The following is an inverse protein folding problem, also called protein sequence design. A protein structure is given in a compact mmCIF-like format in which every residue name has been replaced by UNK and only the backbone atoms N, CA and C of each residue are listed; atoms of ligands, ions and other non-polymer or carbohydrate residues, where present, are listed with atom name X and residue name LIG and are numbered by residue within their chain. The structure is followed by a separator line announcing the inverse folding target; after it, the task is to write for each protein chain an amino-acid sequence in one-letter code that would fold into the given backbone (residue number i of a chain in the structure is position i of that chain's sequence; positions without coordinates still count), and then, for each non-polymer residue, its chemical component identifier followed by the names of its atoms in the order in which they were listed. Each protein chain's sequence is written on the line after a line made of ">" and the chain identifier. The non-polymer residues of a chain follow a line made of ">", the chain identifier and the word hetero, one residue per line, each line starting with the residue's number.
data_IF_042267601170
#
_entry.id   IF_042267601170
#
_cell.length_a   1.000
_cell.length_b   1.000
_cell.length_c   1.000
_cell.angle_alpha   90.00
_cell.angle_beta   90.00
_cell.angle_gamma   90.00
#
_symmetry.space_group_name_H-M   'P 1'
#
loop_
_entity.id
_entity.type
_entity.pdbx_description
1 polymer ?
#
# COMPACT_ATOMS: atom_id res chain seq x y z
N UNK A 1 -71.82 -9.89 -27.01
CA UNK A 1 -71.52 -10.08 -25.57
C UNK A 1 -70.24 -10.09 -25.21
N UNK A 2 -70.03 -8.49 -24.93
CA UNK A 2 -68.87 -8.20 -24.18
C UNK A 2 -68.73 -8.23 -23.06
N UNK A 3 -67.39 -9.41 -23.03
CA UNK A 3 -66.66 -10.24 -22.16
C UNK A 3 -66.06 -8.56 -21.01
N UNK A 4 -66.75 -8.04 -19.95
CA UNK A 4 -66.73 -7.69 -18.88
C UNK A 4 -65.37 -8.12 -18.18
N UNK A 5 -64.09 -7.45 -18.53
CA UNK A 5 -62.91 -7.33 -18.18
C UNK A 5 -62.64 -7.47 -16.24
N UNK A 6 -62.23 -8.30 -15.66
CA UNK A 6 -62.56 -8.41 -14.57
C UNK A 6 -61.44 -7.28 -14.05
N UNK A 7 -62.05 -6.42 -12.85
CA UNK A 7 -61.41 -5.64 -12.32
C UNK A 7 -60.05 -6.76 -11.76
N UNK A 8 -58.53 -6.45 -11.42
CA UNK A 8 -57.73 -7.04 -10.79
C UNK A 8 -57.93 -7.04 -9.40
N UNK A 9 -58.84 -6.04 -8.55
CA UNK A 9 -59.62 -6.27 -7.68
C UNK A 9 -60.59 -7.30 -7.24
N UNK A 10 -61.43 -7.31 -8.52
CA UNK A 10 -62.66 -8.76 -8.46
C UNK A 10 -61.77 -10.01 -8.43
N UNK A 11 -60.59 -10.19 -9.20
CA UNK A 11 -59.68 -11.04 -9.45
C UNK A 11 -59.34 -11.75 -8.07
N UNK A 12 -58.59 -10.61 -7.38
CA UNK A 12 -57.99 -10.90 -5.98
C UNK A 12 -58.76 -11.43 -5.35
N UNK A 13 -60.09 -10.77 -5.07
CA UNK A 13 -60.99 -11.36 -4.31
C UNK A 13 -61.51 -12.76 -4.90
N UNK A 14 -61.52 -13.43 -5.85
CA UNK A 14 -62.30 -14.17 -6.08
C UNK A 14 -61.50 -15.33 -6.07
N UNK A 15 -60.07 -15.21 -5.76
CA UNK A 15 -58.87 -16.51 -5.89
C UNK A 15 -57.83 -15.55 -4.40
N UNK A 16 -58.92 -15.12 -3.44
CA UNK A 16 -57.81 -15.03 -1.98
C UNK A 16 -57.00 -15.65 -1.72
N UNK A 17 -57.34 -17.30 -1.42
CA UNK A 17 -55.78 -17.97 -1.28
C UNK A 17 -54.61 -18.15 -1.85
N UNK A 18 -54.96 -17.73 -3.38
CA UNK A 18 -53.77 -17.68 -4.24
C UNK A 18 -52.96 -16.56 -4.35
N UNK A 19 -53.49 -15.45 -3.23
CA UNK A 19 -52.92 -14.06 -3.10
C UNK A 19 -52.50 -13.91 -2.36
N UNK A 20 -53.13 -14.90 -0.98
CA UNK A 20 -52.47 -14.91 0.30
C UNK A 20 -50.96 -16.31 0.32
N UNK A 21 -51.03 -16.75 -0.49
CA UNK A 21 -50.24 -17.75 -0.93
C UNK A 21 -48.89 -16.76 -1.55
N UNK A 22 -49.06 -16.10 -2.81
CA UNK A 22 -47.85 -15.02 -3.30
C UNK A 22 -47.47 -14.81 -2.22
N UNK A 23 -48.54 -13.48 -1.48
CA UNK A 23 -48.27 -12.62 -0.60
C UNK A 23 -46.61 -13.54 0.66
N UNK A 24 -47.53 -14.67 0.95
CA UNK A 24 -46.45 -15.03 2.02
C UNK A 24 -44.72 -15.86 1.43
N UNK A 25 -45.01 -16.03 -0.32
CA UNK A 25 -44.31 -16.41 -0.37
C UNK A 25 -42.93 -15.29 -0.89
N UNK A 26 -43.65 -14.14 -1.19
CA UNK A 26 -43.28 -12.71 -1.55
C UNK A 26 -42.07 -12.72 0.18
N UNK A 27 -42.90 -12.53 1.12
CA UNK A 27 -42.64 -12.31 2.48
C UNK A 27 -41.60 -13.32 2.62
N UNK A 28 -41.30 -14.21 2.65
CA UNK A 28 -40.60 -15.37 2.73
C UNK A 28 -39.34 -15.16 1.91
N UNK A 29 -39.34 -14.78 0.59
CA UNK A 29 -38.49 -14.47 -0.14
C UNK A 29 -37.91 -12.57 0.10
N UNK A 30 -38.37 -12.04 0.67
CA UNK A 30 -37.78 -10.64 1.63
C UNK A 30 -37.16 -11.34 2.46
N UNK A 31 -37.59 -11.95 3.50
CA UNK A 31 -36.77 -12.37 4.75
C UNK A 31 -35.75 -13.27 4.38
N UNK A 32 -35.52 -14.33 3.21
CA UNK A 32 -34.36 -14.83 2.76
C UNK A 32 -33.36 -13.92 2.11
N UNK A 33 -33.98 -12.63 1.25
CA UNK A 33 -32.83 -12.18 0.72
C UNK A 33 -32.08 -11.32 1.19
N UNK A 34 -32.66 -10.12 2.62
CA UNK A 34 -32.45 -9.79 3.59
C UNK A 34 -30.54 -9.78 3.81
N UNK A 35 -30.29 -10.98 3.81
CA UNK A 35 -29.35 -11.30 5.38
C UNK A 35 -27.79 -11.11 3.42
N UNK A 36 -28.78 -11.75 2.04
CA UNK A 36 -27.88 -11.61 1.03
C UNK A 36 -27.30 -10.60 0.26
N UNK A 37 -28.02 -9.48 1.15
CA UNK A 37 -27.74 -7.83 0.17
C UNK A 37 -26.62 -7.52 0.73
N UNK A 38 -26.14 -7.23 -0.44
CA UNK A 38 -24.63 -5.76 0.17
C UNK A 38 -24.69 -4.81 0.83
N UNK A 39 -23.81 -5.12 2.20
CA UNK A 39 -24.20 -3.93 3.17
C UNK A 39 -23.39 -3.14 3.04
N UNK A 40 -23.13 -2.16 2.68
CA UNK A 40 -21.99 -1.23 2.81
C UNK A 40 -22.34 0.43 3.55
N UNK A 41 -21.86 0.98 4.02
CA UNK A 41 -21.83 2.12 4.38
C UNK A 41 -22.26 3.52 3.56
N UNK A 42 -21.06 3.29 2.98
CA UNK A 42 -21.24 4.42 1.55
C UNK A 42 -21.87 3.39 0.23
N UNK A 43 -22.32 4.20 -0.72
CA UNK A 43 -22.91 3.91 -1.76
C UNK A 43 -21.22 3.62 -2.77
N UNK A 44 -21.04 2.52 -4.03
CA UNK A 44 -19.63 2.38 -4.67
C UNK A 44 -19.90 3.44 -5.67
N UNK A 45 -18.77 4.72 -5.39
CA UNK A 45 -18.66 5.75 -6.30
C UNK A 45 -17.62 5.55 -7.08
N UNK A 46 -17.67 5.86 -8.53
CA UNK A 46 -15.77 5.80 -9.37
C UNK A 46 -15.50 7.53 -9.00
N UNK A 47 -14.25 7.27 -8.66
CA UNK A 47 -13.24 8.53 -8.22
C UNK A 47 -12.91 8.11 -9.57
N UNK A 48 -12.21 9.16 -10.56
CA UNK A 48 -12.17 9.48 -11.65
C UNK A 48 -10.59 9.84 -11.90
N UNK A 49 -10.05 10.23 -10.53
CA UNK A 49 -9.20 11.05 -10.45
C UNK A 49 -7.69 10.49 -9.96
N UNK A 50 -7.03 11.13 -10.45
CA UNK A 50 -5.36 10.64 -10.25
C UNK A 50 -3.93 12.01 -10.04
N UNK A 51 -3.33 11.80 -9.13
CA UNK A 51 -2.06 12.66 -9.45
C UNK A 51 -0.46 11.68 -9.89
N UNK A 52 -0.14 12.78 -10.71
CA UNK A 52 1.26 12.39 -11.31
C UNK A 52 2.10 13.34 -10.28
N UNK A 53 3.43 12.82 -9.71
CA UNK A 53 4.25 13.04 -9.19
C UNK A 53 5.28 13.19 -10.14
N UNK A 54 6.00 14.15 -9.74
CA UNK A 54 7.73 14.02 -10.73
C UNK A 54 8.46 15.09 -9.34
N UNK A 55 9.62 14.50 -9.28
CA UNK A 55 10.72 15.09 -8.45
C UNK A 55 12.07 15.09 -9.03
N UNK A 56 12.24 16.22 -9.33
CA UNK A 56 13.49 16.62 -9.50
C UNK A 56 14.66 17.29 -8.76
N UNK A 57 15.33 17.11 -7.67
CA UNK A 57 15.83 18.07 -6.87
C UNK A 57 17.08 18.78 -7.04
N UNK A 58 16.99 19.78 -6.79
CA UNK A 58 17.72 20.89 -6.96
C UNK A 58 17.46 22.32 -8.04
N UNK A 59 15.97 21.72 -9.16
CA UNK A 59 15.13 22.72 -9.73
C UNK A 59 14.43 23.81 -8.93
N UNK A 60 14.37 25.07 -9.28
CA UNK A 60 13.66 26.00 -9.45
C UNK A 60 12.56 25.55 -9.24
N UNK A 61 11.26 26.23 -8.85
CA UNK A 61 9.69 25.86 -9.30
C UNK A 61 9.45 26.47 -11.12
N UNK A 62 10.20 27.17 -11.70
CA UNK A 62 10.42 28.09 -12.69
C UNK A 62 11.00 26.48 -13.89
N UNK A 63 11.54 26.30 -13.43
CA UNK A 63 12.32 25.30 -13.86
C UNK A 63 11.45 24.09 -13.92
N UNK A 64 11.14 23.70 -13.05
CA UNK A 64 10.38 22.47 -12.91
C UNK A 64 9.02 22.51 -13.65
N UNK A 65 8.73 24.07 -14.09
CA UNK A 65 7.46 24.72 -15.27
C UNK A 65 7.84 23.85 -16.50
N UNK A 66 8.59 24.87 -16.56
CA UNK A 66 9.70 24.14 -18.34
C UNK A 66 10.14 23.51 -18.75
N UNK A 67 10.90 22.51 -17.32
CA UNK A 67 11.47 21.22 -18.30
C UNK A 67 10.71 19.72 -17.90
N UNK A 68 9.55 19.94 -17.10
CA UNK A 68 9.45 18.61 -15.98
C UNK A 68 7.41 18.70 -16.28
N UNK A 69 6.88 19.62 -15.91
CA UNK A 69 5.64 20.23 -16.26
C UNK A 69 5.14 20.24 -17.47
N UNK A 70 5.53 21.34 -17.92
CA UNK A 70 4.73 21.45 -19.97
C UNK A 70 5.01 20.12 -20.30
N UNK A 71 6.04 19.09 -20.73
CA UNK A 71 5.95 18.22 -21.27
C UNK A 71 5.33 16.79 -20.66
N UNK A 72 5.13 16.83 -19.54
CA UNK A 72 4.01 15.88 -19.01
C UNK A 72 2.89 16.17 -19.19
N UNK A 73 2.47 17.57 -18.97
CA UNK A 73 1.14 18.21 -19.24
C UNK A 73 0.74 17.70 -21.03
N UNK A 74 1.69 17.74 -21.40
CA UNK A 74 1.93 17.79 -23.27
C UNK A 74 1.03 16.24 -23.52
N UNK A 75 1.65 15.68 -22.82
CA UNK A 75 1.73 14.01 -22.67
C UNK A 75 0.50 13.60 -22.25
N UNK A 76 -0.05 13.92 -21.02
CA UNK A 76 -0.87 13.53 -20.41
C UNK A 76 -2.41 14.25 -21.30
N UNK A 77 -2.23 15.05 -21.90
CA UNK A 77 -3.19 15.63 -23.31
C UNK A 77 -3.73 15.03 -23.98
N UNK A 78 -2.58 14.50 -24.27
CA UNK A 78 -2.33 13.49 -25.51
C UNK A 78 -3.38 12.14 -25.68
N UNK A 79 -3.53 12.00 -24.39
CA UNK A 79 -4.71 10.85 -23.89
C UNK A 79 -5.78 11.53 -24.05
N UNK A 80 -7.16 10.79 -24.74
CA UNK A 80 -8.04 11.41 -25.37
C UNK A 80 -9.48 11.10 -23.57
N UNK A 81 -8.82 10.26 -23.26
CA UNK A 81 -9.89 10.05 -22.03
C UNK A 81 -9.97 10.92 -20.86
N UNK A 82 -8.77 11.92 -20.83
CA UNK A 82 -8.28 13.02 -19.54
C UNK A 82 -9.23 14.06 -20.28
N UNK A 83 -9.36 14.45 -19.05
CA UNK A 83 -10.77 15.84 -18.96
C UNK A 83 -9.62 16.81 -18.91
N UNK A 84 -8.99 17.39 -19.87
CA UNK A 84 -8.14 18.79 -19.75
C UNK A 84 -8.84 19.67 -19.03
N UNK A 85 -10.30 20.15 -19.04
CA UNK A 85 -10.77 21.38 -18.50
C UNK A 85 -10.80 21.43 -16.93
N UNK A 86 -10.51 19.77 -16.24
CA UNK A 86 -10.04 19.95 -14.78
C UNK A 86 -9.07 19.33 -14.61
N UNK A 87 -8.10 19.01 -15.30
CA UNK A 87 -6.79 18.57 -15.28
C UNK A 87 -5.75 19.51 -15.35
N UNK A 88 -5.10 19.88 -13.85
CA UNK A 88 -4.14 21.40 -13.30
C UNK A 88 -3.12 20.73 -12.73
N UNK A 89 -2.12 21.54 -13.22
CA UNK A 89 -0.35 21.10 -12.12
C UNK A 89 -0.13 22.28 -11.30
N UNK A 90 0.82 22.08 -10.24
CA UNK A 90 1.14 22.84 -9.35
C UNK A 90 2.59 22.50 -9.33
N UNK A 91 3.35 23.13 -9.33
CA UNK A 91 5.04 22.97 -9.52
C UNK A 91 5.68 23.87 -8.56
N UNK A 92 6.44 23.07 -7.54
CA UNK A 92 7.04 23.81 -6.53
C UNK A 92 9.01 23.33 -6.65
N UNK A 93 9.63 24.27 -6.04
CA UNK A 93 11.18 23.70 -6.26
C UNK A 93 11.38 22.27 -5.86
N UNK A 94 11.93 21.36 -6.62
CA UNK A 94 12.19 20.23 -7.09
C UNK A 94 11.32 19.15 -6.89
N UNK A 95 9.45 19.71 -7.29
CA UNK A 95 8.90 18.42 -7.00
C UNK A 95 7.57 19.55 -8.33
N UNK A 96 6.64 18.90 -8.70
CA UNK A 96 5.15 18.70 -9.49
C UNK A 96 4.23 17.89 -8.98
N UNK A 97 2.91 18.18 -9.09
CA UNK A 97 1.78 17.81 -8.84
C UNK A 97 0.83 18.02 -10.09
N UNK A 98 0.76 17.08 -10.43
CA UNK A 98 -0.54 17.02 -12.09
C UNK A 98 -1.85 16.18 -11.44
N UNK A 99 -2.77 17.04 -11.17
CA UNK A 99 -3.88 16.26 -10.85
C UNK A 99 -4.24 15.88 -12.05
N UNK A 100 -5.06 14.87 -12.26
CA UNK A 100 -5.63 14.34 -13.54
C UNK A 100 -7.18 14.14 -13.45
N UNK A 101 -7.77 14.38 -13.94
CA UNK A 101 -9.20 13.65 -14.39
C UNK A 101 -10.03 13.26 -15.47
N UNK A 102 -10.30 12.26 -15.54
CA UNK A 102 -10.80 11.40 -16.55
C UNK A 102 -12.33 11.81 -17.25
N UNK A 103 -12.61 11.68 -18.00
CA UNK A 103 -13.90 11.93 -18.49
C UNK A 103 -15.33 10.94 -17.80
N UNK A 104 -16.47 11.40 -17.78
CA UNK A 104 -17.43 11.08 -17.09
C UNK A 104 -17.99 9.56 -17.69
N UNK A 105 -17.70 9.82 -18.86
CA UNK A 105 -18.65 8.76 -20.09
C UNK A 105 -17.23 6.91 -20.07
N UNK A 106 -16.01 7.28 -19.33
CA UNK A 106 -15.35 5.87 -19.30
C UNK A 106 -15.65 5.02 -18.32
N UNK A 107 -15.59 4.21 -18.78
CA UNK A 107 -16.19 2.69 -17.90
C UNK A 107 -15.17 1.86 -17.77
N UNK A 108 -14.15 1.76 -18.17
CA UNK A 108 -13.03 1.27 -17.64
C UNK A 108 -11.69 2.07 -17.44
N UNK A 109 -12.02 2.55 -16.05
CA UNK A 109 -11.13 3.18 -15.57
C UNK A 109 -9.69 2.75 -15.00
N UNK A 110 -9.81 1.09 -14.81
CA UNK A 110 -8.83 0.60 -13.85
C UNK A 110 -8.21 0.52 -15.10
N UNK A 111 -8.32 -0.28 -16.26
CA UNK A 111 -7.50 -0.38 -18.37
C UNK A 111 -6.87 0.84 -18.13
N UNK A 112 -7.22 2.29 -17.89
CA UNK A 112 -6.98 3.11 -18.26
C UNK A 112 -5.71 3.38 -17.47
N UNK A 113 -5.93 3.27 -16.50
CA UNK A 113 -4.81 3.82 -15.06
C UNK A 113 -3.60 2.45 -15.29
N UNK A 114 -3.77 1.78 -15.54
CA UNK A 114 -2.86 0.14 -15.94
C UNK A 114 -1.76 0.95 -16.98
N UNK A 115 -2.52 1.22 -17.79
CA UNK A 115 -1.69 1.52 -19.40
C UNK A 115 -1.05 3.26 -19.09
N UNK A 116 -1.88 4.08 -18.14
CA UNK A 116 -1.35 4.68 -18.44
C UNK A 116 -0.26 5.12 -17.68
N UNK A 117 -0.18 4.54 -16.30
CA UNK A 117 0.86 4.63 -15.64
C UNK A 117 2.06 3.89 -16.43
N UNK A 118 2.13 2.98 -17.01
CA UNK A 118 2.70 2.56 -17.99
C UNK A 118 3.65 3.06 -18.56
N UNK A 119 2.31 4.02 -19.70
CA UNK A 119 3.01 5.39 -20.65
C UNK A 119 3.78 6.47 -19.70
N UNK A 120 3.45 6.66 -18.52
CA UNK A 120 4.33 8.09 -17.60
C UNK A 120 5.59 7.37 -17.20
N UNK A 121 5.87 6.03 -17.41
CA UNK A 121 7.26 5.58 -16.69
C UNK A 121 7.82 5.79 -17.80
N UNK A 122 7.45 4.97 -18.68
CA UNK A 122 8.38 5.25 -20.28
C UNK A 122 8.67 6.82 -20.34
N UNK A 123 7.79 7.34 -20.63
CA UNK A 123 7.97 9.13 -20.83
C UNK A 123 8.61 9.11 -20.08
N UNK A 124 9.41 8.96 -18.79
CA UNK A 124 9.79 9.48 -18.11
C UNK A 124 11.41 9.56 -18.15
N UNK A 125 11.99 8.88 -19.41
CA UNK A 125 13.02 8.42 -20.13
C UNK A 125 13.38 9.97 -20.85
N UNK A 126 12.14 10.60 -21.47
CA UNK A 126 12.87 11.72 -22.10
C UNK A 126 12.71 12.79 -21.33
N UNK A 127 12.12 12.55 -20.12
CA UNK A 127 12.38 13.86 -19.13
C UNK A 127 13.86 14.24 -18.96
N UNK A 128 14.78 15.20 -18.78
CA UNK A 128 16.07 15.80 -17.86
C UNK A 128 16.41 14.71 -17.18
N UNK A 129 17.94 14.23 -17.10
CA UNK A 129 18.48 12.89 -15.82
C UNK A 129 18.51 13.33 -14.96
N UNK A 130 17.96 14.49 -14.37
CA UNK A 130 17.68 14.96 -13.01
C UNK A 130 15.91 14.49 -12.47
N UNK A 131 16.04 14.06 -13.10
CA UNK A 131 14.61 13.70 -12.75
C UNK A 131 14.53 12.10 -12.27
N UNK A 132 14.42 12.55 -10.75
CA UNK A 132 14.87 11.10 -10.43
C UNK A 132 13.19 10.08 -10.44
N UNK A 133 12.47 10.58 -9.91
CA UNK A 133 11.27 9.86 -10.03
C UNK A 133 10.07 10.18 -10.76
N UNK A 134 8.97 9.59 -11.45
CA UNK A 134 8.07 10.08 -11.96
C UNK A 134 6.67 8.96 -11.17
N UNK A 135 5.71 9.05 -10.53
CA UNK A 135 4.70 8.27 -10.14
C UNK A 135 3.25 8.91 -10.70
N UNK A 136 2.89 7.93 -10.49
CA UNK A 136 1.12 8.29 -10.87
C UNK A 136 0.62 7.06 -9.91
N UNK A 137 -0.21 8.36 -9.24
CA UNK A 137 -1.23 7.58 -7.70
C UNK A 137 -2.41 7.70 -8.61
N UNK A 138 -3.72 6.98 -8.61
CA UNK A 138 -4.57 6.88 -9.08
C UNK A 138 -5.62 5.51 -8.04
N UNK A 139 -5.13 5.52 -6.52
CA UNK A 139 -6.44 4.92 -5.89
C UNK A 139 -6.72 5.50 -4.66
N UNK A 140 -7.57 6.70 -4.83
CA UNK A 140 -8.01 7.71 -4.24
C UNK A 140 -9.58 7.19 -3.92
N UNK A 141 -10.23 7.08 -2.94
CA UNK A 141 -11.32 6.72 -2.27
C UNK A 141 -11.73 5.33 -1.61
N UNK A 142 -10.40 4.56 -2.06
CA UNK A 142 -10.60 3.46 -1.05
C UNK A 142 -10.11 3.99 0.49
N UNK A 143 -11.42 3.48 1.04
CA UNK A 143 -11.83 3.72 2.66
C UNK A 143 -11.29 2.68 3.51
N UNK A 144 -10.33 2.80 4.44
CA UNK A 144 -10.25 1.59 5.12
C UNK A 144 -11.71 1.24 6.09
N UNK A 145 -11.72 -0.22 5.88
CA UNK A 145 -12.99 -0.96 6.77
C UNK A 145 -12.76 -0.61 8.04
N UNK A 146 -11.64 -1.34 8.79
CA UNK A 146 -10.93 -1.62 9.98
C UNK A 146 -9.37 -1.24 10.16
N UNK A 147 -9.03 -0.43 11.01
CA UNK A 147 -8.01 -0.07 11.57
C UNK A 147 -7.49 -0.90 12.58
N UNK A 148 -6.44 -1.82 12.76
CA UNK A 148 -6.37 -2.40 13.62
C UNK A 148 -4.80 -1.99 14.09
N UNK A 149 -5.14 -2.07 15.42
CA UNK A 149 -3.39 -1.83 16.11
C UNK A 149 -3.01 -2.78 16.84
N UNK A 150 -1.59 -3.29 16.59
CA UNK A 150 -0.54 -4.01 17.75
C UNK A 150 0.62 -2.89 18.07
N UNK A 151 0.22 -3.14 19.63
CA UNK A 151 1.07 -2.47 20.56
C UNK A 151 1.94 -3.43 21.89
N UNK A 152 2.82 -2.87 21.86
CA UNK A 152 3.61 -3.51 22.83
C UNK A 152 4.72 -2.43 23.75
N UNK A 153 4.89 -2.51 25.05
CA UNK A 153 6.08 -1.59 25.61
C UNK A 153 7.64 -2.83 25.36
N UNK A 154 7.44 -3.66 25.75
CA UNK A 154 8.68 -4.45 25.85
C UNK A 154 8.96 -5.18 24.33
N UNK A 155 8.19 -5.40 23.05
CA UNK A 155 8.49 -6.00 22.03
C UNK A 155 9.61 -4.74 21.25
N UNK A 156 10.07 -5.07 20.09
CA UNK A 156 10.81 -4.13 19.25
C UNK A 156 9.59 -3.83 18.14
N UNK A 157 10.14 -2.78 17.04
CA UNK A 157 8.99 -2.73 16.03
C UNK A 157 9.67 -3.76 14.73
N UNK A 158 10.77 -4.49 14.99
CA UNK A 158 11.23 -5.37 14.39
C UNK A 158 9.73 -6.58 14.47
N UNK A 159 9.72 -7.37 15.86
CA UNK A 159 8.95 -8.02 16.46
C UNK A 159 7.79 -8.10 16.04
N UNK A 160 7.05 -6.61 16.59
CA UNK A 160 5.94 -6.17 15.96
C UNK A 160 5.31 -6.45 14.66
N UNK A 161 6.62 -6.15 13.75
CA UNK A 161 6.07 -6.34 12.45
C UNK A 161 6.10 -7.59 11.97
N UNK A 162 7.16 -8.30 12.47
CA UNK A 162 6.56 -9.68 12.59
C UNK A 162 5.51 -10.64 12.32
N UNK A 163 5.09 -10.26 13.46
CA UNK A 163 3.58 -10.42 14.42
C UNK A 163 2.52 -10.12 13.43
N UNK A 164 2.71 -8.44 12.74
CA UNK A 164 1.74 -7.84 11.99
C UNK A 164 1.74 -8.76 10.59
N UNK A 165 3.11 -9.22 9.95
CA UNK A 165 3.04 -10.26 8.64
C UNK A 165 2.05 -11.16 8.92
N UNK A 166 2.15 -12.11 9.90
CA UNK A 166 1.71 -13.48 10.14
C UNK A 166 0.21 -13.37 10.19
N UNK A 167 -0.07 -11.99 10.76
CA UNK A 167 -1.29 -11.55 10.64
C UNK A 167 -2.38 -11.13 9.59
N UNK A 168 -1.27 -10.54 8.49
CA UNK A 168 -1.86 -10.04 7.30
C UNK A 168 -1.90 -11.40 6.78
N UNK A 169 -0.90 -12.30 6.75
CA UNK A 169 -1.05 -13.72 5.92
C UNK A 169 -2.63 -14.05 6.45
N UNK A 170 -2.91 -14.23 7.25
CA UNK A 170 -3.87 -15.41 7.87
C UNK A 170 -5.48 -14.32 7.32
N UNK A 171 -5.24 -12.96 7.71
CA UNK A 171 -6.55 -11.92 6.76
C UNK A 171 -6.42 -12.54 4.92
N UNK A 172 -5.23 -12.47 4.64
CA UNK A 172 -5.15 -12.73 3.24
C UNK A 172 -6.01 -13.34 2.59
N UNK A 173 -6.69 -14.76 3.52
CA UNK A 173 -7.32 -15.88 3.15
C UNK A 173 -8.81 -15.55 2.56
N UNK A 174 -8.94 -14.43 3.88
CA UNK A 174 -10.37 -14.12 3.69
C UNK A 174 -10.30 -13.45 1.93
N UNK A 175 -11.49 -14.15 1.47
CA UNK A 175 -12.10 -13.58 0.06
C UNK A 175 -12.15 -12.41 -0.15
N UNK A 176 -12.89 -11.75 0.90
CA UNK A 176 -13.71 -10.15 0.84
C UNK A 176 -12.71 -8.96 1.17
N UNK A 177 -11.18 -9.41 1.75
CA UNK A 177 -10.12 -8.95 1.99
C UNK A 177 -9.69 -8.04 0.98
N UNK A 178 -9.69 -6.58 0.95
CA UNK A 178 -8.59 -6.32 0.00
C UNK A 178 -7.16 -5.97 -0.01
N UNK A 179 -6.96 -4.43 -0.11
CA UNK A 179 -5.70 -4.20 0.13
C UNK A 179 -5.37 -4.18 1.74
N UNK A 180 -4.22 -4.24 2.20
CA UNK A 180 -3.92 -4.05 3.68
C UNK A 180 -2.76 -2.99 3.67
N UNK A 181 -2.59 -2.11 4.20
CA UNK A 181 -1.52 -1.15 3.92
C UNK A 181 -0.83 -1.43 5.79
N UNK A 182 0.60 -1.75 5.88
CA UNK A 182 1.16 -1.61 7.54
C UNK A 182 1.26 0.03 7.90
N UNK A 183 1.28 0.80 8.79
CA UNK A 183 1.73 2.25 8.91
C UNK A 183 2.83 2.33 10.24
N UNK A 184 3.58 3.03 10.62
CA UNK A 184 3.83 3.31 12.09
C UNK A 184 5.18 2.71 12.43
N UNK A 185 6.17 1.51 11.08
CA UNK A 185 6.55 0.66 11.04
C UNK A 185 8.04 1.19 11.02
N UNK A 186 9.11 1.33 12.50
CA UNK A 186 10.60 2.14 12.19
C UNK A 186 10.85 0.51 11.62
N UNK A 187 11.86 0.48 10.52
CA UNK A 187 12.74 -0.25 9.46
C UNK A 187 14.29 -0.17 10.49
N UNK A 188 15.12 -1.15 11.26
CA UNK A 188 16.01 -1.13 11.23
C UNK A 188 17.32 -0.86 10.36
N UNK A 189 18.04 0.13 10.63
CA UNK A 189 19.08 0.20 9.63
C UNK A 189 20.56 -0.28 10.19
N UNK A 190 21.73 -0.75 9.53
CA UNK A 190 23.14 -0.83 10.05
C UNK A 190 23.77 0.58 9.35
N UNK A 191 24.08 1.73 10.92
CA UNK A 191 24.73 3.00 11.06
C UNK A 191 26.52 2.72 11.09
N UNK A 192 26.57 3.25 10.06
CA UNK A 192 28.14 3.43 9.90
C UNK A 192 28.67 4.65 10.78
N UNK A 193 28.98 4.68 12.20
CA UNK A 193 29.58 6.02 12.45
C UNK A 193 31.23 6.44 12.18
N UNK A 194 32.11 7.12 10.93
CA UNK A 194 33.49 7.20 10.91
C UNK A 194 33.79 7.61 12.04
N UNK A 195 35.43 7.36 11.94
CA UNK A 195 36.28 8.01 13.00
C UNK A 195 37.02 8.64 12.19
N UNK A 196 36.97 9.87 11.83
CA UNK A 196 38.15 10.64 11.53
C UNK A 196 39.50 10.64 11.33
N UNK A 197 39.92 10.68 13.08
CA UNK A 197 41.48 10.84 13.09
C UNK A 197 41.79 8.91 12.93
N UNK A 198 40.58 8.06 12.91
CA UNK A 198 41.41 6.54 11.94
C UNK A 198 41.56 6.76 10.50
N UNK A 199 40.91 7.17 9.90
CA UNK A 199 40.78 7.64 8.55
C UNK A 199 41.68 8.25 7.80
N UNK A 200 42.25 9.13 8.71
CA UNK A 200 43.48 9.89 8.46
C UNK A 200 44.53 8.90 8.53
N UNK A 201 44.73 8.44 9.33
CA UNK A 201 45.81 7.64 9.66
C UNK A 201 46.23 6.81 8.30
N UNK A 202 45.01 6.30 7.57
CA UNK A 202 44.94 5.50 6.49
C UNK A 202 45.06 6.07 5.63
N UNK A 203 45.39 7.33 5.72
CA UNK A 203 44.92 8.15 4.19
C UNK A 203 43.67 8.16 3.42
N UNK A 204 42.12 8.34 4.31
CA UNK A 204 41.48 8.03 3.69
C UNK A 204 40.62 8.99 4.09
N UNK A 205 39.85 9.52 3.01
CA UNK A 205 38.51 10.50 3.42
C UNK A 205 37.04 9.78 3.22
N UNK A 206 36.01 10.66 3.78
CA UNK A 206 35.11 10.31 3.20
C UNK A 206 34.21 9.89 2.22
N UNK A 207 34.52 10.14 1.13
CA UNK A 207 34.41 10.13 0.04
C UNK A 207 34.61 8.83 -0.86
N UNK A 208 36.35 8.37 -0.20
CA UNK A 208 36.66 7.31 -0.94
C UNK A 208 36.37 6.04 -0.13
N UNK A 209 35.76 6.18 1.36
CA UNK A 209 35.67 5.19 1.96
C UNK A 209 33.53 5.16 1.40
N UNK A 210 32.89 6.51 1.07
CA UNK A 210 31.34 6.08 0.89
C UNK A 210 31.59 5.14 -0.18
N UNK A 211 32.40 5.62 -1.85
CA UNK A 211 32.97 4.84 -2.86
C UNK A 211 32.99 3.75 -2.67
N UNK A 212 33.77 3.09 -1.57
CA UNK A 212 34.00 1.85 -1.57
C UNK A 212 32.81 1.19 -1.28
N UNK A 213 32.42 1.50 -0.23
CA UNK A 213 31.11 0.83 0.54
C UNK A 213 29.88 0.66 -0.78
N UNK A 214 29.55 1.91 -1.63
CA UNK A 214 28.68 1.40 -2.42
C UNK A 214 28.71 0.44 -3.51
N UNK A 215 30.40 0.91 -4.16
CA UNK A 215 31.03 -0.56 -4.71
C UNK A 215 30.53 -1.73 -4.41
N UNK A 216 30.49 -2.10 -2.98
CA UNK A 216 30.47 -3.22 -2.20
C UNK A 216 29.25 -4.02 -2.06
N UNK A 217 28.41 -2.72 -2.02
CA UNK A 217 26.75 -2.73 -1.46
C UNK A 217 26.02 -3.50 -2.93
N UNK A 218 26.42 -3.72 -3.91
CA UNK A 218 26.00 -4.06 -5.20
C UNK A 218 25.97 -5.68 -5.32
N UNK A 219 24.93 -6.35 -5.67
CA UNK A 219 25.38 -8.09 -5.82
C UNK A 219 26.04 -8.02 -7.51
N UNK A 220 27.26 -7.68 -7.62
CA UNK A 220 27.78 -8.29 -8.93
C UNK A 220 27.17 -9.46 -9.55
N UNK A 221 27.03 -9.86 -10.87
CA UNK A 221 26.98 -11.41 -11.62
C UNK A 221 28.67 -11.21 -11.79
N UNK A 222 29.24 -12.38 -11.26
CA UNK A 222 30.29 -12.91 -11.53
C UNK A 222 30.75 -13.26 -12.79
N UNK A 223 29.75 -12.73 -13.73
CA UNK A 223 30.16 -13.63 -14.78
C UNK A 223 29.30 -14.85 -15.43
N UNK A 224 29.77 -16.00 -16.57
CA UNK A 224 28.97 -16.82 -17.11
C UNK A 224 30.43 -17.59 -17.43
N UNK A 225 30.14 -18.66 -16.81
CA UNK A 225 30.81 -19.90 -16.77
C UNK A 225 30.13 -20.95 -17.84
N UNK A 226 30.86 -20.80 -19.20
CA UNK A 226 30.33 -21.81 -20.33
C UNK A 226 31.36 -23.15 -20.82
N UNK A 227 30.22 -24.23 -20.47
CA UNK A 227 31.39 -25.28 -20.81
C UNK A 227 30.74 -25.57 -22.68
N UNK A 228 31.48 -27.28 -22.71
CA UNK A 228 29.94 -27.46 -24.36
C UNK A 228 29.27 -28.18 -24.03
N UNK A 229 28.30 -27.98 -22.91
CA UNK A 229 27.03 -28.34 -22.60
C UNK A 229 25.77 -27.10 -22.31
N UNK A 230 26.38 -26.34 -21.59
CA UNK A 230 25.98 -25.32 -21.31
C UNK A 230 26.53 -24.16 -20.53
N UNK A 231 25.59 -23.02 -20.26
CA UNK A 231 26.15 -21.61 -19.74
C UNK A 231 25.04 -21.46 -18.78
N UNK A 232 25.97 -21.44 -17.24
CA UNK A 232 25.15 -21.21 -15.91
C UNK A 232 25.93 -20.09 -15.63
N UNK A 233 25.54 -19.04 -15.17
CA UNK A 233 25.54 -17.47 -14.53
C UNK A 233 26.08 -17.94 -13.09
N UNK A 234 27.16 -17.48 -12.86
CA UNK A 234 27.57 -17.65 -11.69
C UNK A 234 27.36 -15.85 -10.75
N UNK A 235 26.98 -16.37 -9.84
CA UNK A 235 26.17 -15.51 -8.73
C UNK A 235 27.22 -15.34 -7.68
N UNK A 236 27.67 -13.90 -7.87
CA UNK A 236 28.43 -14.08 -6.02
C UNK A 236 27.35 -13.13 -5.00
N UNK A 237 26.71 -13.67 -4.73
CA UNK A 237 26.22 -12.92 -3.28
C UNK A 237 26.73 -13.24 -2.21
N UNK A 238 27.04 -11.65 -1.78
CA UNK A 238 27.63 -11.08 -0.38
C UNK A 238 26.22 -10.74 0.40
N UNK A 239 26.08 -11.56 1.19
CA UNK A 239 24.81 -11.02 2.15
C UNK A 239 25.67 -10.23 3.41
N UNK A 240 25.44 -9.27 3.26
CA UNK A 240 25.69 -7.62 4.18
C UNK A 240 24.44 -8.37 5.70
N UNK A 241 24.08 -9.46 6.08
CA UNK A 241 23.18 -9.66 6.48
C UNK A 241 23.05 -9.11 8.01
N UNK A 242 24.38 -9.44 8.70
CA UNK A 242 24.66 -8.49 9.85
C UNK A 242 25.71 -7.80 9.88
N UNK A 243 25.73 -7.36 11.40
CA UNK A 243 26.56 -5.94 11.84
C UNK A 243 27.88 -6.77 11.73
N UNK A 244 28.33 -7.66 11.85
CA UNK A 244 29.73 -8.35 11.59
C UNK A 244 30.03 -8.48 10.31
N UNK A 245 28.95 -8.89 9.24
CA UNK A 245 29.54 -8.63 8.13
C UNK A 245 29.65 -7.24 7.19
N UNK A 246 29.30 -6.37 7.76
CA UNK A 246 29.70 -5.35 7.63
C UNK A 246 31.11 -4.31 8.22
N UNK A 247 31.05 -4.69 9.22
CA UNK A 247 32.41 -5.10 9.64
C UNK A 247 33.64 -5.17 9.56
N UNK A 248 33.40 -6.32 8.45
CA UNK A 248 34.60 -7.28 8.34
C UNK A 248 34.84 -6.61 6.85
N UNK A 249 33.72 -6.19 6.45
CA UNK A 249 34.25 -5.06 4.60
C UNK A 249 35.93 -4.88 4.64
N UNK A 250 36.08 -5.10 3.51
CA UNK A 250 37.68 -4.51 3.69
C UNK A 250 37.64 -3.07 2.81
N UNK A 251 37.84 -2.20 3.23
CA UNK A 251 37.70 -1.02 2.65
C UNK A 251 38.94 -0.25 2.18
N UNK A 252 39.87 -0.59 2.24
CA UNK A 252 41.13 -0.32 1.63
C UNK A 252 42.42 -1.50 1.58
N UNK A 253 43.02 -1.18 0.88
CA UNK A 253 44.61 -2.20 0.95
C UNK A 253 45.49 -1.61 0.96
N UNK A 254 46.37 -1.06 1.54
CA UNK A 254 47.69 -0.45 1.92
C UNK A 254 48.88 -0.69 0.60
N UNK A 255 49.72 -0.33 -0.04
CA UNK A 255 50.69 -0.26 -0.73
C UNK A 255 51.60 -1.76 -0.42
N UNK A 256 51.29 -1.64 0.67
CA UNK A 256 51.83 -2.97 1.75
C UNK A 256 51.42 -4.45 1.59
N UNK A 257 49.90 -4.43 1.23
CA UNK A 257 49.08 -5.47 0.81
C UNK A 257 48.55 -5.57 2.24
N UNK A 258 48.17 -4.47 3.13
CA UNK A 258 47.15 -5.06 4.60
C UNK A 258 46.26 -4.39 4.40
N UNK A 259 45.39 -5.50 4.57
CA UNK A 259 43.83 -5.35 4.32
C UNK A 259 43.21 -4.00 6.04
N UNK A 260 42.63 -3.03 5.07
CA UNK A 260 41.96 -2.11 6.84
C UNK A 260 40.69 -2.44 6.21
N UNK A 261 39.85 -3.12 7.31
CA UNK A 261 38.37 -2.73 7.59
C UNK A 261 37.84 -1.98 8.18
N UNK A 262 36.08 -1.85 7.77
CA UNK A 262 35.18 -1.28 8.28
C UNK A 262 35.41 -0.66 9.58
N UNK A 263 35.33 -2.06 10.31
CA UNK A 263 35.73 -2.08 11.92
C UNK A 263 36.77 -0.76 12.24
N UNK A 264 38.02 -0.87 11.64
CA UNK A 264 38.94 0.07 11.79
C UNK A 264 39.10 1.19 11.77
N UNK A 265 37.87 1.74 11.25
CA UNK A 265 37.77 3.40 10.98
C UNK A 265 36.61 3.68 10.97
N UNK A 266 35.80 2.88 11.68
CA UNK A 266 34.27 2.92 11.79
C UNK A 266 33.77 2.16 13.30
N UNK A 267 32.59 2.99 13.73
CA UNK A 267 32.02 1.71 14.46
C UNK A 267 30.70 2.02 14.12
N UNK A 268 30.20 0.18 13.59
CA UNK A 268 29.33 0.17 13.33
C UNK A 268 28.44 -0.33 14.02
N UNK A 269 26.94 0.21 14.17
CA UNK A 269 25.88 -0.54 14.82
C UNK A 269 24.59 -0.60 14.32
N UNK A 270 23.84 -1.68 14.51
CA UNK A 270 22.41 -1.31 14.21
C UNK A 270 21.47 -1.01 15.28
N UNK A 271 20.88 -0.14 14.59
CA UNK A 271 19.94 0.66 15.37
C UNK A 271 18.88 1.42 14.57
N UNK A 272 17.71 1.73 15.35
CA UNK A 272 16.40 2.40 14.49
C UNK A 272 17.01 3.90 14.35
N UNK A 273 16.67 4.02 12.79
CA UNK A 273 16.78 6.09 12.41
C UNK A 273 15.85 6.62 13.26
N UNK A 274 16.50 7.77 13.45
CA UNK A 274 15.28 8.91 14.21
C UNK A 274 14.20 8.97 13.32
N UNK A 275 12.77 8.84 14.05
CA UNK A 275 11.92 8.53 13.16
C UNK A 275 11.06 9.46 12.78
N UNK A 276 11.07 9.66 11.86
CA UNK A 276 10.37 11.05 10.74
C UNK A 276 8.79 11.07 10.87
N UNK A 277 8.04 9.56 11.53
CA UNK A 277 6.68 9.68 11.98
C UNK A 277 6.59 7.89 12.66
N UNK A 278 5.86 8.96 14.08
CA UNK A 278 5.18 7.38 14.50
C UNK A 278 3.80 7.42 14.90
N UNK A 279 3.74 6.18 15.20
CA UNK A 279 2.16 5.78 15.75
C UNK A 279 1.99 5.38 17.05
N UNK A 280 1.48 5.87 18.19
CA UNK A 280 1.05 5.42 19.09
C UNK A 280 -0.15 5.18 19.77
N UNK A 281 -0.16 3.75 20.73
CA UNK A 281 -2.19 4.20 21.05
C UNK A 281 -1.45 3.76 22.69
N UNK A 282 -2.48 4.73 23.65
CA UNK A 282 -2.15 5.53 24.93
C UNK A 282 -1.04 5.05 25.51
N UNK A 283 -0.09 5.80 24.85
CA UNK A 283 1.02 6.18 25.01
C UNK A 283 2.53 5.03 24.77
N UNK A 284 1.59 3.77 24.24
CA UNK A 284 2.37 2.57 24.06
C UNK A 284 3.04 2.60 22.60
N UNK A 285 4.30 2.19 21.93
CA UNK A 285 5.02 1.81 20.87
C UNK A 285 3.43 1.23 20.13
N UNK A 286 3.19 1.41 18.53
CA UNK A 286 2.41 1.04 18.25
C UNK A 286 2.52 0.78 16.68
N UNK A 287 2.04 -0.50 15.63
CA UNK A 287 1.98 -0.56 14.47
C UNK A 287 0.69 -0.77 13.74
N UNK A 288 -0.02 -0.20 12.79
CA UNK A 288 -1.20 -0.09 12.52
C UNK A 288 -1.51 -0.79 10.95
N UNK A 289 -2.56 -1.53 10.75
CA UNK A 289 -2.76 -2.46 9.82
C UNK A 289 -4.03 -1.79 9.63
N UNK A 290 -4.24 -1.29 8.34
CA UNK A 290 -5.40 -1.09 7.55
C UNK A 290 -5.60 -1.63 6.73
N UNK A 291 -7.11 -2.22 7.02
CA UNK A 291 -8.24 -2.94 5.89
C UNK A 291 -8.87 -2.61 4.96
N UNK A 292 -8.96 -3.03 3.64
CA UNK A 292 -9.67 -2.58 2.86
C UNK A 292 -10.61 -3.46 2.78
N UNK A 293 -11.55 -3.28 2.02
CA UNK A 293 -13.07 -4.29 1.35
C UNK A 293 -12.72 -4.15 -0.31
N UNK A 294 -12.62 -5.56 -0.55
CA UNK A 294 -13.25 -5.75 -1.78
C UNK A 294 -14.18 -4.97 -2.46
N UNK A 295 -14.02 -4.71 -3.67
CA UNK A 295 -15.48 -3.66 -4.25
C UNK A 295 -16.81 -5.08 -4.43
N UNK A 296 -17.90 -4.65 -3.89
CA UNK A 296 -18.67 -5.27 -3.97
C UNK A 296 -19.27 -6.61 -3.22
N UNK A 297 -18.22 -6.52 -2.07
CA UNK A 297 -18.30 -7.60 -1.00
C UNK A 297 -19.11 -6.77 0.64
N UNK A 298 -19.68 -8.12 1.12
CA UNK A 298 -20.22 -7.27 2.44
C UNK A 298 -19.67 -7.58 3.41
N UNK A 299 -19.28 -6.03 4.00
CA UNK A 299 -18.47 -5.31 4.83
C UNK A 299 -18.93 -6.11 6.06
N UNK A 300 -19.83 -6.14 6.53
CA UNK A 300 -20.18 -7.13 8.04
C UNK A 300 -20.08 -8.15 8.31
N UNK A 301 -19.87 -9.15 6.91
CA UNK A 301 -19.58 -10.82 6.78
C UNK A 301 -18.20 -10.22 7.00
N UNK A 302 -17.44 -9.24 6.05
CA UNK A 302 -16.16 -9.58 6.44
C UNK A 302 -15.47 -8.96 7.61
N UNK A 303 -16.26 -8.31 8.26
CA UNK A 303 -15.57 -7.93 9.59
C UNK A 303 -15.88 -9.41 10.77
N UNK A 304 -16.74 -10.19 10.66
CA UNK A 304 -17.32 -11.45 11.25
C UNK A 304 -16.11 -12.39 10.70
N UNK A 305 -15.76 -12.69 9.61
CA UNK A 305 -14.69 -13.50 8.83
C UNK A 305 -13.26 -13.05 9.88
N UNK A 306 -12.80 -11.59 9.52
CA UNK A 306 -11.88 -11.26 10.13
C UNK A 306 -12.14 -11.24 12.29
N UNK A 307 -12.89 -11.16 12.38
CA UNK A 307 -13.12 -11.00 14.13
C UNK A 307 -13.06 -12.67 14.44
N UNK A 308 -13.09 -13.96 13.56
CA UNK A 308 -12.92 -15.12 13.79
C UNK A 308 -11.32 -15.18 13.14
N UNK A 309 -10.63 -14.85 12.76
CA UNK A 309 -8.95 -14.38 13.08
C UNK A 309 -8.48 -14.16 14.06
N UNK A 310 -8.97 -12.81 14.12
CA UNK A 310 -8.42 -11.74 15.25
C UNK A 310 -8.65 -12.77 16.43
N UNK A 311 -9.43 -13.30 17.17
CA UNK A 311 -9.64 -13.95 17.94
C UNK A 311 -9.01 -15.11 18.34
N UNK A 312 -8.50 -16.02 17.17
CA UNK A 312 -7.82 -17.06 17.21
C UNK A 312 -6.19 -16.72 16.90
N UNK A 313 -5.95 -15.37 16.04
CA UNK A 313 -4.15 -15.18 16.43
C UNK A 313 -4.05 -14.01 17.90
N UNK A 314 -4.89 -14.12 18.71
CA UNK A 314 -4.74 -13.55 19.38
C UNK A 314 -4.35 -14.66 20.60
N UNK A 315 -4.59 -15.96 20.48
CA UNK A 315 -4.33 -16.67 21.50
C UNK A 315 -2.78 -16.92 21.09
N UNK A 316 -2.38 -16.96 19.74
CA UNK A 316 -0.81 -17.25 19.68
C UNK A 316 0.09 -15.92 19.79
N UNK A 317 -0.12 -14.81 20.38
CA UNK A 317 -0.01 -13.83 20.58
C UNK A 317 1.29 -13.89 22.06
N UNK A 318 2.59 -13.44 22.08
CA UNK A 318 2.62 -12.85 23.67
C UNK A 318 1.72 -11.94 24.71
N UNK A 319 1.95 -12.32 25.57
CA UNK A 319 0.73 -11.68 26.66
C UNK A 319 1.67 -10.13 26.84
N UNK A 320 2.66 -9.89 26.31
CA UNK A 320 3.34 -8.36 25.97
C UNK A 320 2.45 -7.80 24.89
N UNK A 321 1.94 -8.58 24.16
CA UNK A 321 1.52 -7.92 22.71
C UNK A 321 0.06 -8.37 22.95
N UNK A 322 -0.74 -7.05 22.25
CA UNK A 322 -2.44 -6.56 22.61
C UNK A 322 -2.20 -6.18 21.32
N UNK A 323 -3.93 -6.46 20.69
CA UNK A 323 -4.19 -6.02 19.44
C UNK A 323 -5.93 -5.08 19.75
N UNK A 324 -5.56 -4.25 19.18
CA UNK A 324 -6.92 -2.94 19.01
C UNK A 324 -7.61 -3.05 17.58
N UNK A 325 -8.92 -2.66 17.67
CA UNK A 325 -9.55 -2.11 16.78
C UNK A 325 -9.64 -0.51 17.23
N UNK A 326 -9.25 0.44 16.37
CA UNK A 326 -9.57 1.24 16.12
C UNK A 326 -10.91 1.32 15.69
N UNK A 327 -10.62 1.26 14.53
CA UNK A 327 -12.34 1.70 13.61
C UNK A 327 -12.76 0.16 13.19
N UNK A 328 -13.75 0.34 13.27
CA UNK A 328 -14.89 -1.08 12.87
C UNK A 328 -15.99 -0.75 11.82
N UNK A 329 -15.77 -0.31 10.71
CA UNK A 329 -16.78 -0.28 10.26
C UNK A 329 -17.67 -1.31 9.61
N UNK A 330 -17.74 -2.38 9.56
CA UNK A 330 -18.15 -4.13 9.83
C UNK A 330 -19.70 -3.68 11.07
N UNK A 331 -18.74 -3.09 12.35
CA UNK A 331 -19.94 -3.14 13.10
C UNK A 331 -20.82 -2.14 13.49
N UNK A 332 -20.32 -1.00 12.77
CA UNK A 332 -21.36 0.88 12.23
C UNK A 332 -22.26 0.06 11.53
N UNK A 333 -21.67 -0.63 10.64
CA UNK A 333 -22.88 -0.80 9.68
C UNK A 333 -23.69 -2.05 9.94
N UNK A 334 -23.41 -2.83 10.75
CA UNK A 334 -24.59 -3.94 11.87
C UNK A 334 -25.13 -3.04 12.15
N UNK A 335 -24.97 -2.56 13.64
CA UNK A 335 -25.74 -1.83 14.15
C UNK A 335 -26.70 -0.83 13.36
N UNK A 336 -26.46 -0.54 12.98
CA UNK A 336 -27.05 0.72 11.59
C UNK A 336 -28.03 0.08 10.98
N UNK A 337 -28.34 -1.34 10.18
CA UNK A 337 -29.17 -1.88 9.96
C UNK A 337 -29.70 -2.35 10.96
N UNK A 338 -29.45 -3.06 11.86
CA UNK A 338 -30.42 -3.61 13.32
C UNK A 338 -31.15 -2.50 13.64
N UNK A 339 -30.98 -1.07 14.18
CA UNK A 339 -31.26 -0.33 14.52
C UNK A 339 -32.63 0.26 13.18
N UNK A 340 -32.02 0.17 12.12
CA UNK A 340 -33.49 0.20 10.87
C UNK A 340 -34.43 -0.88 11.22
N UNK A 341 -33.98 -1.90 11.49
CA UNK A 341 -34.73 -3.09 11.30
C UNK A 341 -35.51 -2.99 12.83
N UNK A 342 -34.99 -2.56 13.51
CA UNK A 342 -36.08 -2.74 14.53
C UNK A 342 -36.70 -1.13 14.17
N UNK A 343 -36.50 -0.63 13.91
CA UNK A 343 -37.57 1.06 14.21
C UNK A 343 -39.11 0.42 12.97
N UNK A 344 -38.66 -0.52 12.00
CA UNK A 344 -39.44 -0.85 10.98
C UNK A 344 -40.49 -1.75 11.35
N UNK A 345 -40.38 -2.55 12.19
CA UNK A 345 -40.84 -3.47 13.02
C UNK A 345 -42.01 -2.67 14.15
#
# INVERSE_FOLDING_TARGET
>A
MEKKKRSAVEWAMHYRQIVILVVCCLVAFGIYSLPQMRKNEFPDFTIRQGVVVAVAPGNTAEEMVEQVTKPLENYIFSYKEVKKGKTFSKSRDGIVYIQVELNDDLNNKDEFWSKFKHGVQTFKAQLPSNVLAVQVMDDFGDTSALLITMESEDKTYRELNDYMDDLQDRLRRIPSVGRMTVSGVQKEQISVYLDNARLSRYGLNDQTLAASLFAKGFTTTGGRVRTDAYMQPVYVARSLNTVYDVQQLIVYTDPQGRNVRLKDVARVVREYPEPESYISNNGKKCIMLSVEMKKGQNIVKMGEDINEVLTDFQQTLPSEVSIFRITDQSKVVDDSVTNFLHELV
#
